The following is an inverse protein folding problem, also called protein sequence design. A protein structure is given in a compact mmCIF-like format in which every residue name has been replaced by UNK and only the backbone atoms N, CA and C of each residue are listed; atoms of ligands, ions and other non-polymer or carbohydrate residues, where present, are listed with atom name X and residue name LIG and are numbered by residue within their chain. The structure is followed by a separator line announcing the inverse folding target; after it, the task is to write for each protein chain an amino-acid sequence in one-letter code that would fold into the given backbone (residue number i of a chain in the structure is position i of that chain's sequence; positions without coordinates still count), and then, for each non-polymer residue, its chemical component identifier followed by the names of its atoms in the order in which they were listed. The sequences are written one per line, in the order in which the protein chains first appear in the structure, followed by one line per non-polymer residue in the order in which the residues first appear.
data_IF_248790829562
#
_entry.id   IF_248790829562
#
_cell.length_a   1.000
_cell.length_b   1.000
_cell.length_c   1.000
_cell.angle_alpha   90.00
_cell.angle_beta   90.00
_cell.angle_gamma   90.00
#
_symmetry.space_group_name_H-M   'P 1'
#
loop_
_entity.id
_entity.type
_entity.pdbx_description
1 polymer ?
#
# COMPACT_ATOMS: atom_id res chain seq x y z
N UNK A 1 1.46 -9.37 18.92
CA UNK A 1 0.79 -8.81 17.79
C UNK A 1 0.47 -7.11 17.96
N UNK A 2 -0.27 -6.53 18.62
CA UNK A 2 -0.19 -5.14 18.58
C UNK A 2 1.06 -4.38 18.16
N UNK A 3 2.29 -4.54 18.64
CA UNK A 3 3.17 -3.90 18.08
C UNK A 3 3.45 -3.93 16.51
N UNK A 4 3.11 -5.40 15.50
CA UNK A 4 3.16 -5.42 14.40
C UNK A 4 2.03 -4.71 13.63
N UNK A 5 0.69 -4.60 14.11
CA UNK A 5 -0.27 -3.93 13.87
C UNK A 5 0.29 -1.94 13.99
N UNK A 6 0.63 -1.95 14.84
CA UNK A 6 0.43 -0.28 15.14
C UNK A 6 2.17 -0.14 13.53
N UNK A 7 2.88 -0.78 13.94
CA UNK A 7 4.37 -0.78 12.67
C UNK A 7 3.90 -0.60 11.43
N UNK A 8 2.30 -1.63 11.03
CA UNK A 8 1.87 -1.55 9.65
C UNK A 8 1.38 -0.66 9.32
N UNK A 9 0.27 -0.24 10.12
CA UNK A 9 -0.24 1.32 9.97
C UNK A 9 0.46 2.31 9.89
N UNK A 10 1.35 2.30 10.48
CA UNK A 10 2.24 3.76 10.65
C UNK A 10 3.16 3.65 9.30
N UNK A 11 3.55 2.42 8.87
CA UNK A 11 4.29 2.25 7.81
C UNK A 11 3.15 2.56 6.70
N UNK A 12 2.36 2.42 6.55
CA UNK A 12 1.01 2.52 5.70
C UNK A 12 0.53 3.73 5.55
N UNK A 13 0.31 4.59 6.83
CA UNK A 13 -0.18 5.72 6.73
C UNK A 13 1.13 7.00 6.43
N UNK A 14 2.57 6.49 6.73
CA UNK A 14 3.41 7.32 5.79
C UNK A 14 3.57 7.27 4.24
N UNK A 15 3.63 6.27 3.71
CA UNK A 15 3.60 5.93 2.59
C UNK A 15 2.43 6.52 1.59
N UNK A 16 1.46 6.06 2.17
CA UNK A 16 -0.18 6.95 1.90
C UNK A 16 0.30 8.54 1.70
N UNK A 17 0.72 9.08 2.72
CA UNK A 17 0.62 10.58 3.05
C UNK A 17 1.60 10.71 2.38
N UNK A 18 2.78 10.52 1.89
CA UNK A 18 3.61 10.68 1.36
C UNK A 18 3.21 10.76 -0.59
N UNK A 19 2.25 9.18 -1.17
CA UNK A 19 2.06 9.00 -1.96
C UNK A 19 0.98 10.27 -2.17
N UNK A 20 -0.14 10.46 -1.65
CA UNK A 20 -1.15 11.98 -1.58
C UNK A 20 -0.37 13.27 -1.99
N UNK A 21 0.49 13.30 -1.06
CA UNK A 21 1.15 14.61 -1.95
C UNK A 21 2.45 14.81 -2.94
N UNK A 22 3.02 13.38 -3.54
CA UNK A 22 3.56 13.38 -4.35
C UNK A 22 2.97 13.48 -6.03
N UNK A 23 1.46 12.96 -5.62
CA UNK A 23 0.64 12.15 -6.46
C UNK A 23 -0.22 13.49 -7.18
N UNK A 24 -0.73 14.61 -5.78
CA UNK A 24 -1.07 16.14 -6.07
C UNK A 24 0.02 16.77 -6.94
N UNK A 25 1.56 16.90 -5.90
CA UNK A 25 2.36 17.50 -7.01
C UNK A 25 2.49 17.11 -8.96
N UNK A 26 2.52 16.09 -9.05
CA UNK A 26 2.37 15.34 -10.32
C UNK A 26 1.15 15.93 -11.39
N UNK A 27 -0.40 15.77 -10.82
CA UNK A 27 -1.31 16.35 -11.20
C UNK A 27 -1.11 17.95 -11.50
N UNK A 28 -1.04 18.52 -10.65
CA UNK A 28 -0.73 19.88 -10.90
C UNK A 28 0.55 19.80 -11.92
N UNK A 29 1.84 19.84 -11.69
CA UNK A 29 2.87 19.74 -12.74
C UNK A 29 1.72 19.90 -14.07
N UNK A 30 1.30 18.56 -14.25
CA UNK A 30 0.76 18.38 -15.67
C UNK A 30 -0.53 19.02 -15.91
N UNK A 31 -1.28 20.09 -15.76
CA UNK A 31 -2.28 20.50 -15.50
C UNK A 31 -1.12 22.02 -15.74
N UNK A 32 -0.10 22.32 -14.92
CA UNK A 32 0.81 23.94 -15.51
C UNK A 32 1.21 23.65 -16.95
N UNK A 33 1.52 22.35 -17.23
CA UNK A 33 2.41 22.45 -18.30
C UNK A 33 1.07 21.84 -19.22
N UNK A 34 -0.11 21.54 -19.14
CA UNK A 34 -0.90 21.45 -20.31
C UNK A 34 -0.75 19.91 -20.82
N UNK A 35 -0.80 18.92 -20.35
CA UNK A 35 0.11 17.60 -20.41
C UNK A 35 -1.24 16.50 -19.61
N UNK A 36 -2.27 16.08 -20.45
CA UNK A 36 -3.43 15.58 -19.76
C UNK A 36 -2.68 14.50 -19.25
N UNK A 37 -1.99 13.21 -20.01
CA UNK A 37 -1.03 12.50 -19.64
C UNK A 37 -0.86 12.12 -18.34
N UNK A 38 -0.27 13.38 -17.94
CA UNK A 38 0.18 13.44 -16.21
C UNK A 38 -0.44 13.32 -15.24
N UNK A 39 -1.96 14.26 -15.80
CA UNK A 39 -3.09 14.85 -14.92
C UNK A 39 -3.39 13.94 -14.35
N UNK A 40 -3.44 12.90 -15.44
CA UNK A 40 -4.22 11.21 -15.28
C UNK A 40 -3.45 10.28 -14.72
N UNK A 41 -2.40 9.99 -14.73
CA UNK A 41 -1.46 9.25 -13.86
C UNK A 41 -1.64 9.71 -12.68
N UNK A 42 -1.25 11.19 -11.87
CA UNK A 42 -1.25 11.75 -10.64
C UNK A 42 -2.89 11.48 -10.09
N UNK A 43 -3.97 11.65 -10.97
CA UNK A 43 -5.08 11.12 -10.23
C UNK A 43 -5.19 9.71 -9.78
N UNK A 44 -4.68 8.51 -11.10
CA UNK A 44 -4.37 7.44 -11.02
C UNK A 44 -3.97 6.88 -9.97
N UNK A 45 -2.64 7.58 -9.59
CA UNK A 45 -2.00 7.00 -8.53
C UNK A 45 -2.25 7.80 -7.35
N UNK A 46 -3.17 8.43 -6.73
CA UNK A 46 -3.54 8.62 -5.96
C UNK A 46 -4.82 7.92 -5.32
N UNK A 47 -5.19 7.11 -6.22
CA UNK A 47 -5.99 5.70 -5.56
C UNK A 47 -4.97 4.97 -4.92
N UNK A 48 -3.47 4.33 -5.62
CA UNK A 48 -2.77 3.89 -4.96
C UNK A 48 -2.62 4.38 -3.55
N UNK A 49 -2.41 5.73 -3.17
CA UNK A 49 -2.13 6.13 -2.24
C UNK A 49 -3.22 6.43 -1.06
N UNK A 50 -4.36 6.46 -1.59
CA UNK A 50 -5.64 6.31 -0.77
C UNK A 50 -5.74 4.40 -0.12
N UNK A 51 -5.28 3.72 -1.21
CA UNK A 51 -5.27 2.18 -0.72
C UNK A 51 -3.97 2.09 0.02
N UNK A 52 -3.12 2.62 0.27
CA UNK A 52 -2.37 2.44 1.25
C UNK A 52 -2.81 2.85 2.90
N UNK A 53 -3.93 4.43 3.32
CA UNK A 53 -4.29 4.36 3.66
C UNK A 53 -5.35 3.50 4.28
N UNK A 54 -5.86 3.57 3.61
CA UNK A 54 -7.02 2.24 4.20
C UNK A 54 -6.35 1.13 4.51
N UNK A 55 -5.47 0.59 4.16
CA UNK A 55 -4.75 -0.96 4.60
C UNK A 55 -3.71 -0.45 5.47
N UNK A 56 -3.51 0.66 5.90
CA UNK A 56 -3.12 0.66 7.35
C UNK A 56 -3.93 1.14 8.33
N UNK A 57 -5.24 1.63 7.91
CA UNK A 57 -6.76 1.45 8.87
C UNK A 57 -7.14 -0.12 9.41
N UNK A 58 -7.13 -0.86 7.96
CA UNK A 58 -7.39 -2.50 8.57
C UNK A 58 -6.32 -3.27 8.95
N UNK A 59 -5.17 -2.81 9.26
CA UNK A 59 -4.03 -3.57 10.18
C UNK A 59 -3.99 -3.13 11.27
N UNK A 60 -4.50 -2.54 11.44
CA UNK A 60 -4.91 -1.95 13.23
C UNK A 60 -6.22 -3.50 13.47
N UNK A 61 -7.02 -3.69 12.89
CA UNK A 61 -8.26 -4.44 13.11
C UNK A 61 -7.35 -5.77 12.69
N UNK A 62 -7.16 -6.23 11.51
CA UNK A 62 -6.97 -7.44 11.09
C UNK A 62 -5.77 -7.60 9.89
N UNK A 63 -4.55 -8.14 10.33
CA UNK A 63 -3.59 -8.08 9.19
C UNK A 63 -3.79 -8.56 7.69
N UNK A 64 -4.20 -9.88 8.12
CA UNK A 64 -5.06 -10.24 6.78
C UNK A 64 -5.83 -9.86 6.01
N UNK A 65 -6.58 -8.69 6.05
CA UNK A 65 -7.33 -7.87 5.48
C UNK A 65 -6.67 -6.91 4.94
N UNK A 66 -5.44 -6.28 5.97
CA UNK A 66 -3.99 -5.04 4.97
C UNK A 66 -3.30 -6.36 4.22
N UNK A 67 -3.27 -7.40 4.53
CA UNK A 67 -2.58 -8.14 3.23
C UNK A 67 -2.87 -8.29 1.85
N UNK A 68 -4.70 -8.22 2.05
CA UNK A 68 -5.18 -8.46 0.74
C UNK A 68 -5.03 -7.29 0.07
N UNK A 69 -5.53 -6.18 0.55
CA UNK A 69 -5.77 -5.18 0.26
C UNK A 69 -4.42 -4.66 -0.49
N UNK A 70 -2.89 -4.64 0.33
CA UNK A 70 -1.23 -4.64 -0.41
C UNK A 70 -1.18 -5.19 -1.41
N UNK A 71 -1.90 -6.35 -1.65
CA UNK A 71 -1.80 -7.23 -2.95
C UNK A 71 -2.69 -6.79 -4.19
N UNK A 72 -3.59 -6.38 -3.57
CA UNK A 72 -4.66 -5.54 -4.74
C UNK A 72 -4.10 -4.58 -4.90
N UNK A 73 -3.16 -3.58 -4.23
CA UNK A 73 -2.86 -2.56 -4.47
C UNK A 73 -1.36 -2.35 -5.42
N UNK A 74 -0.63 -3.56 -4.88
CA UNK A 74 0.78 -3.60 -5.66
C UNK A 74 0.34 -4.69 -7.20
N UNK A 75 -1.03 -5.09 -7.63
CA UNK A 75 -0.98 -5.13 -8.94
C UNK A 75 -1.79 -3.97 -9.64
N UNK A 76 -2.61 -3.35 -8.99
CA UNK A 76 -2.76 -1.73 -9.83
C UNK A 76 -1.81 -0.86 -10.10
N UNK A 77 -0.99 -0.65 -8.74
CA UNK A 77 0.52 -0.20 -9.49
C UNK A 77 1.54 -0.65 -10.18
N UNK A 78 1.52 -1.90 -10.28
CA UNK A 78 1.97 -2.58 -11.35
C UNK A 78 1.15 -2.57 -12.41
N UNK A 79 -0.21 -2.22 -12.75
CA UNK A 79 -0.95 -2.08 -14.15
C UNK A 79 -0.65 -0.58 -14.29
N UNK A 80 -0.23 0.03 -13.19
CA UNK A 80 -0.37 1.40 -13.89
C UNK A 80 1.13 1.78 -14.55
N UNK A 81 2.16 1.38 -13.84
CA UNK A 81 3.77 1.12 -14.73
C UNK A 81 3.62 0.73 -15.77
N UNK A 82 2.82 -0.22 -16.15
CA UNK A 82 2.89 -0.75 -17.43
C UNK A 82 2.56 0.08 -18.16
N UNK A 83 0.89 0.60 -17.59
CA UNK A 83 0.33 1.19 -19.12
C UNK A 83 1.18 2.77 -19.25
N UNK A 84 1.63 3.47 -18.19
CA UNK A 84 2.54 4.86 -18.10
C UNK A 84 4.16 4.60 -18.41
N UNK A 85 4.64 3.54 -18.21
CA UNK A 85 5.78 3.64 -18.60
C UNK A 85 6.70 4.06 -17.42
N UNK A 86 6.35 3.75 -15.93
CA UNK A 86 6.88 4.47 -14.89
C UNK A 86 7.49 3.36 -14.15
N UNK A 87 8.79 3.98 -13.81
CA UNK A 87 9.56 3.35 -13.28
C UNK A 87 9.43 3.79 -11.97
N UNK A 88 8.49 4.54 -10.91
CA UNK A 88 8.12 4.94 -9.81
C UNK A 88 7.02 3.98 -8.98
N UNK A 89 6.14 3.76 -10.38
CA UNK A 89 5.13 2.87 -9.79
C UNK A 89 5.28 1.29 -9.80
N UNK A 90 6.47 1.24 -10.08
CA UNK A 90 6.96 -0.18 -10.20
C UNK A 90 7.57 -0.58 -8.70
N UNK A 91 8.35 0.72 -8.48
CA UNK A 91 9.07 0.67 -6.52
C UNK A 91 7.71 0.81 -6.20
N UNK A 92 7.00 1.29 -6.24
CA UNK A 92 5.62 1.35 -5.79
C UNK A 92 4.90 -0.02 -5.24
N UNK A 93 4.53 -0.46 -6.26
CA UNK A 93 3.90 -2.15 -6.55
C UNK A 93 4.67 -3.12 -5.64
N UNK A 94 6.57 -2.56 -5.82
CA UNK A 94 7.20 -4.03 -4.90
C UNK A 94 7.03 -3.35 -3.32
N UNK A 95 6.66 -2.38 -3.41
CA UNK A 95 6.67 -1.98 -1.87
C UNK A 95 5.35 -2.53 -0.98
N UNK A 96 3.94 -2.50 -1.92
CA UNK A 96 2.84 -3.06 -1.51
C UNK A 96 2.88 -4.61 -1.58
N UNK A 97 3.58 -5.36 -2.34
CA UNK A 97 3.75 -6.68 -2.40
C UNK A 97 4.52 -6.91 -0.97
N UNK A 98 5.78 -6.72 -0.81
CA UNK A 98 6.46 -6.18 0.77
C UNK A 98 5.99 -6.75 1.59
N UNK A 99 5.09 -5.18 1.58
CA UNK A 99 4.14 -4.75 2.76
C UNK A 99 3.04 -6.08 2.85
N UNK A 100 2.57 -6.54 1.61
CA UNK A 100 1.56 -7.89 1.70
C UNK A 100 1.79 -8.82 2.50
N UNK A 101 3.19 -8.75 2.71
CA UNK A 101 4.06 -10.42 2.49
C UNK A 101 4.18 -10.25 4.43
N UNK A 102 4.55 -9.18 4.41
CA UNK A 102 5.18 -8.80 6.06
C UNK A 102 3.41 -9.01 6.77
N UNK A 103 2.79 -8.37 6.28
CA UNK A 103 1.41 -8.88 6.68
C UNK A 103 0.81 -10.13 7.12
N UNK A 104 0.69 -10.63 6.28
CA UNK A 104 0.88 -12.24 6.27
C UNK A 104 1.51 -13.18 6.92
N UNK A 105 2.78 -12.50 7.31
CA UNK A 105 3.93 -13.40 8.10
C UNK A 105 3.93 -12.77 9.23
N UNK A 106 3.13 -11.67 9.75
CA UNK A 106 2.77 -10.61 11.29
C UNK A 106 1.63 -11.65 11.65
N UNK A 107 0.30 -11.75 10.52
CA UNK A 107 -0.75 -12.60 10.87
C UNK A 107 -0.65 -14.20 11.44
N UNK A 108 0.20 -15.04 10.54
CA UNK A 108 0.77 -16.26 10.78
C UNK A 108 1.32 -16.38 12.02
N UNK A 109 2.32 -15.70 12.02
CA UNK A 109 2.71 -15.22 14.03
C UNK A 109 2.03 -15.27 14.93
N UNK A 110 0.82 -14.26 14.56
CA UNK A 110 -0.27 -14.22 15.58
C UNK A 110 -0.68 -15.47 15.88
N UNK A 111 -1.40 -15.93 14.74
CA UNK A 111 -2.42 -17.25 15.19
C UNK A 111 -1.44 -18.31 15.56
N UNK A 112 -0.18 -18.37 15.47
CA UNK A 112 0.86 -19.46 16.51
C UNK A 112 1.09 -19.16 17.75
N UNK A 113 0.93 -18.06 17.96
CA UNK A 113 1.21 -17.56 19.23
C UNK A 113 0.06 -17.79 20.30
N UNK A 114 -1.44 -17.54 19.71
CA UNK A 114 -2.88 -17.50 19.92
C UNK A 114 -2.96 -19.32 20.45
N UNK A 115 -2.66 -19.99 19.88
CA UNK A 115 -2.28 -21.17 20.38
C UNK A 115 -1.53 -21.99 21.70
N UNK A 116 -2.19 -22.12 22.68
CA UNK A 116 -1.42 -22.80 23.75
C UNK A 116 -1.17 -24.06 23.44
N UNK A 117 -0.13 -24.98 23.95
CA UNK A 117 0.19 -25.94 23.72
C UNK A 117 -1.10 -26.62 24.68
N UNK A 118 -1.80 -26.95 23.99
CA UNK A 118 -3.37 -27.85 24.48
C UNK A 118 -2.50 -28.71 23.75
N UNK A 119 -1.43 -29.78 24.04
CA UNK A 119 -1.39 -31.35 23.80
C UNK A 119 -0.07 -31.65 24.55
N UNK A 120 -0.41 -32.46 25.25
CA UNK A 120 0.60 -33.30 26.17
C UNK A 120 0.23 -33.02 27.33
#
# INVERSE_FOLDING_TARGET
MRKWKGWMASTSWMLGGYGIWSCLALARAGAAADIPQLEAAGAAELTAALAWILAGCIAVWRLSGAAVLQFANALWTASLAWYYQDDMAWLWSGACALLGVLAVTGAKRGNRRSRPADLV
#
